data_IF_352015563096
#
_entry.id   IF_352015563096
#
_cell.length_a   1.000
_cell.length_b   1.000
_cell.length_c   1.000
_cell.angle_alpha   90.00
_cell.angle_beta   90.00
_cell.angle_gamma   90.00
#
_symmetry.space_group_name_H-M   'P 1'
#
loop_
_entity.id
_entity.type
_entity.pdbx_description
1 polymer ?
#
# COMPACT_ATOMS: atom_id res chain seq x y z
N UNK A 1 -0.24 11.58 16.92
CA UNK A 1 -0.15 13.15 15.80
C UNK A 1 -1.00 11.76 14.65
N UNK A 2 -1.91 13.28 14.05
CA UNK A 2 -2.52 12.57 13.80
C UNK A 2 -1.78 12.56 11.71
N UNK A 3 -2.48 11.79 11.25
CA UNK A 3 -2.07 11.34 9.77
C UNK A 3 -2.09 12.71 8.77
N UNK A 4 -1.14 13.04 7.95
CA UNK A 4 -1.62 14.26 6.57
C UNK A 4 -2.49 13.77 5.77
N UNK A 5 -3.51 14.14 5.65
CA UNK A 5 -4.53 13.23 4.22
C UNK A 5 -4.45 14.49 3.15
N UNK A 6 -4.37 14.10 1.87
CA UNK A 6 -4.85 14.44 0.87
C UNK A 6 -6.18 14.39 -0.01
N UNK A 7 -7.12 14.92 0.09
CA UNK A 7 -8.52 15.15 -0.82
C UNK A 7 -8.16 15.65 -2.26
N UNK A 8 -8.72 15.16 -3.49
CA UNK A 8 -9.00 15.25 -4.68
C UNK A 8 -10.31 14.86 -4.86
N UNK A 9 -10.71 15.51 -6.15
CA UNK A 9 -11.92 15.24 -6.50
C UNK A 9 -13.23 14.73 -5.68
N UNK A 10 -14.36 14.33 -6.56
CA UNK A 10 -15.82 14.28 -6.00
C UNK A 10 -16.72 13.19 -6.54
N UNK A 11 -17.41 12.71 -5.08
CA UNK A 11 -18.37 11.63 -5.44
C UNK A 11 -17.88 10.80 -4.38
N UNK A 12 -18.38 9.60 -4.71
CA UNK A 12 -18.22 8.58 -3.63
C UNK A 12 -16.72 8.51 -2.91
N UNK A 13 -16.64 8.31 -1.98
CA UNK A 13 -15.02 8.27 -1.30
C UNK A 13 -14.72 6.84 -1.45
N UNK A 14 -13.05 7.25 -2.12
CA UNK A 14 -12.10 6.11 -2.17
C UNK A 14 -10.95 6.08 -0.66
N UNK A 15 -10.32 5.55 -0.04
CA UNK A 15 -9.50 5.70 0.49
C UNK A 15 -7.74 4.82 -0.21
N UNK A 16 -7.20 5.62 -0.55
CA UNK A 16 -5.70 5.12 -1.39
C UNK A 16 -4.77 5.33 -0.25
N UNK A 17 -4.50 3.90 -0.09
CA UNK A 17 -2.88 3.86 0.58
C UNK A 17 -2.08 3.32 -0.13
N UNK A 18 -0.84 4.21 0.13
CA UNK A 18 -0.18 3.95 -0.55
C UNK A 18 1.38 2.96 -0.19
N UNK A 19 2.23 2.96 -1.07
CA UNK A 19 3.23 1.87 -0.79
C UNK A 19 4.49 2.82 -0.31
N UNK A 20 5.37 1.64 0.04
CA UNK A 20 6.90 2.23 0.47
C UNK A 20 7.70 3.08 -0.15
N UNK A 21 7.99 4.25 0.22
CA UNK A 21 8.47 5.51 -0.31
C UNK A 21 7.93 6.46 -1.23
N UNK A 22 6.44 5.94 -1.22
CA UNK A 22 5.33 6.62 -1.86
C UNK A 22 4.89 7.75 -0.90
N UNK A 23 3.96 8.60 -1.97
CA UNK A 23 2.70 9.40 -0.74
C UNK A 23 1.68 9.41 -1.07
N UNK A 24 0.42 9.85 -0.38
CA UNK A 24 -0.72 9.92 -1.03
C UNK A 24 -0.84 10.61 -2.27
N UNK A 25 0.04 11.44 -2.89
CA UNK A 25 -0.05 11.93 -4.04
C UNK A 25 -0.17 10.76 -5.45
N UNK A 26 1.37 9.62 -5.21
CA UNK A 26 1.66 9.13 -6.18
C UNK A 26 0.88 8.04 -6.65
N UNK A 27 -0.01 8.45 -7.14
CA UNK A 27 -1.31 7.27 -7.84
C UNK A 27 -0.80 7.20 -9.33
N UNK A 28 -0.32 8.57 -10.30
CA UNK A 28 -0.25 8.62 -11.69
C UNK A 28 -1.57 8.76 -12.38
N UNK A 29 -1.28 8.09 -13.64
CA UNK A 29 -2.59 8.41 -14.38
C UNK A 29 -3.69 7.31 -14.08
N UNK A 30 -3.53 6.49 -13.07
CA UNK A 30 -4.16 5.25 -11.94
C UNK A 30 -5.12 6.38 -11.27
N UNK A 31 -4.25 7.08 -10.82
CA UNK A 31 -5.21 7.85 -9.76
C UNK A 31 -5.97 8.82 -10.28
N UNK A 32 -5.54 9.46 -11.70
CA UNK A 32 -6.36 10.70 -12.46
C UNK A 32 -7.80 10.43 -13.00
N UNK A 33 -7.77 8.72 -13.16
CA UNK A 33 -8.75 8.17 -14.03
C UNK A 33 -9.71 8.09 -12.35
N UNK A 34 -9.13 7.54 -11.52
CA UNK A 34 -9.64 7.45 -10.10
C UNK A 34 -10.77 8.56 -9.73
N UNK A 35 -9.60 9.27 -9.82
CA UNK A 35 -10.58 11.25 -9.42
C UNK A 35 -11.74 11.62 -9.97
N UNK A 36 -11.88 11.03 -11.88
CA UNK A 36 -12.79 11.30 -12.80
C UNK A 36 -14.44 11.39 -11.68
N UNK A 37 -14.25 9.63 -11.11
CA UNK A 37 -15.74 9.32 -10.58
C UNK A 37 -15.75 9.62 -9.09
N UNK A 38 -14.89 9.23 -8.14
CA UNK A 38 -14.43 9.68 -6.70
C UNK A 38 -13.80 10.33 -6.34
N UNK A 39 -14.19 10.48 -4.41
CA UNK A 39 -13.11 11.36 -4.20
C UNK A 39 -12.32 10.61 -3.45
N UNK A 40 -10.76 10.87 -3.59
CA UNK A 40 -9.80 10.28 -3.10
C UNK A 40 -9.86 10.93 -1.92
N UNK A 41 -9.46 10.25 -1.10
CA UNK A 41 -9.09 10.37 0.55
C UNK A 41 -7.55 9.75 0.59
N UNK A 42 -6.30 10.40 0.68
CA UNK A 42 -4.91 9.77 0.47
C UNK A 42 -4.40 10.18 1.57
N UNK A 43 -4.29 9.32 2.73
CA UNK A 43 -3.29 9.51 3.85
C UNK A 43 -1.87 9.39 3.66
N UNK A 44 -1.11 10.14 3.80
CA UNK A 44 0.40 10.14 3.84
C UNK A 44 0.46 8.59 5.13
N UNK A 45 0.77 7.89 4.70
CA UNK A 45 1.06 6.84 5.80
C UNK A 45 2.36 6.97 6.84
N UNK A 46 2.17 6.41 7.92
CA UNK A 46 3.53 6.78 9.30
C UNK A 46 5.05 6.85 8.50
N UNK A 47 5.26 7.49 8.80
CA UNK A 47 6.91 7.96 8.65
C UNK A 47 7.17 8.30 6.57
N UNK A 48 5.94 8.77 6.05
CA UNK A 48 6.33 9.27 4.71
C UNK A 48 5.27 10.64 4.61
N UNK A 49 6.19 11.76 3.74
CA UNK A 49 5.67 12.68 3.61
C UNK A 49 5.54 14.22 4.23
N UNK A 50 4.27 14.03 4.65
CA UNK A 50 3.12 15.22 5.62
C UNK A 50 3.06 14.11 6.93
N UNK A 51 3.27 12.87 6.63
CA UNK A 51 2.94 12.06 8.25
C UNK A 51 4.32 11.88 8.19
N UNK A 52 5.48 12.25 8.35
CA UNK A 52 7.22 11.71 8.53
C UNK A 52 7.84 11.62 9.73
N UNK A 53 6.72 12.27 11.30
CA UNK A 53 7.17 12.35 11.84
C UNK A 53 6.10 11.58 12.89
N UNK A 54 5.33 10.90 12.26
CA UNK A 54 4.62 9.85 12.82
C UNK A 54 5.17 8.57 12.80
N UNK A 55 5.49 8.32 14.30
CA UNK A 55 6.11 6.08 14.53
C UNK A 55 4.99 5.88 14.84
N UNK A 56 4.30 4.40 13.97
CA UNK A 56 3.10 3.60 14.52
C UNK A 56 3.61 2.27 13.47
N UNK A 57 3.29 0.98 14.65
CA UNK A 57 3.37 -0.28 14.01
C UNK A 57 2.42 -0.48 13.17
N UNK A 58 2.15 -1.17 12.42
CA UNK A 58 0.80 -1.44 11.61
C UNK A 58 -0.59 -1.94 12.21
N UNK A 59 -0.51 -2.20 13.50
CA UNK A 59 -1.83 -2.31 14.17
C UNK A 59 -2.35 -0.91 14.16
N UNK A 60 -1.31 0.03 15.00
CA UNK A 60 -1.13 1.52 15.65
C UNK A 60 -1.87 2.24 14.34
N UNK A 61 -0.77 2.05 13.00
CA UNK A 61 -1.27 2.39 11.54
C UNK A 61 -2.62 2.10 11.11
N UNK A 62 -2.99 1.39 11.36
CA UNK A 62 -3.91 1.01 10.61
C UNK A 62 -5.65 1.89 11.79
N UNK A 63 -5.47 1.80 12.94
CA UNK A 63 -6.39 3.07 13.75
C UNK A 63 -5.53 4.23 13.66
N UNK A 64 -4.63 4.69 13.42
CA UNK A 64 -4.66 6.23 12.05
C UNK A 64 -4.97 6.38 11.30
N UNK A 65 -5.34 5.46 10.49
CA UNK A 65 -5.75 5.59 9.42
C UNK A 65 -7.31 5.93 9.09
N UNK A 66 -7.94 4.67 10.16
CA UNK A 66 -9.39 4.88 10.43
C UNK A 66 -9.74 6.23 10.97
N UNK A 67 -8.90 6.90 12.19
CA UNK A 67 -9.42 8.03 12.63
C UNK A 67 -9.20 9.26 11.66
N UNK A 68 -8.22 9.13 10.54
CA UNK A 68 -8.04 9.97 9.40
C UNK A 68 -9.19 9.99 8.63
N UNK A 69 -9.80 9.14 8.34
CA UNK A 69 -10.85 8.87 6.91
C UNK A 69 -11.78 8.91 7.90
N UNK A 70 -11.95 8.72 9.47
CA UNK A 70 -13.44 9.28 9.97
C UNK A 70 -13.50 11.21 10.41
N UNK A 71 -12.08 11.63 10.12
CA UNK A 71 -12.05 12.90 10.09
C UNK A 71 -12.23 14.08 8.90
N UNK A 72 -12.16 12.77 7.79
CA UNK A 72 -12.34 13.54 6.58
C UNK A 72 -13.71 13.43 5.90
N UNK A 73 -14.25 12.11 6.09
CA UNK A 73 -15.69 11.63 5.45
C UNK A 73 -16.63 10.98 6.56
N UNK A 74 -15.96 11.37 7.48
CA UNK A 74 -17.40 10.81 9.03
C UNK A 74 -17.79 9.40 8.79
N UNK A 75 -18.77 8.98 8.76
CA UNK A 75 -19.02 7.77 8.73
C UNK A 75 -19.54 6.97 7.59
N UNK A 76 -19.42 7.69 6.41
CA UNK A 76 -20.02 7.46 4.65
C UNK A 76 -18.87 5.84 4.60
N UNK A 77 -19.55 5.32 4.21
CA UNK A 77 -18.89 3.94 3.49
C UNK A 77 -18.01 4.12 2.37
N UNK A 78 -16.87 4.00 2.47
CA UNK A 78 -15.80 4.04 1.45
C UNK A 78 -15.51 2.71 0.38
N UNK A 79 -14.73 2.81 -0.27
CA UNK A 79 -13.70 1.96 -1.22
C UNK A 79 -12.65 1.99 -0.42
N UNK A 80 -11.86 1.16 0.32
CA UNK A 80 -10.54 0.87 0.26
C UNK A 80 -9.35 0.55 -0.61
N UNK A 81 -8.46 1.08 -1.01
CA UNK A 81 -7.44 0.95 -1.79
C UNK A 81 -6.34 0.66 -1.69
N UNK A 82 -5.10 -0.30 -1.19
CA UNK A 82 -3.65 -0.19 -0.73
C UNK A 82 -3.00 -0.85 -1.77
N UNK A 83 -1.87 -0.52 -2.30
CA UNK A 83 -0.46 -0.92 -2.77
C UNK A 83 0.33 -1.07 -2.14
N UNK A 84 1.07 -2.55 -2.36
CA UNK A 84 2.07 -3.13 -1.78
C UNK A 84 2.26 -2.81 0.13
N UNK A 85 2.95 -1.63 1.08
CA UNK A 85 2.76 -1.25 2.63
C UNK A 85 1.13 -1.06 2.67
N UNK A 86 0.63 -0.22 1.35
CA UNK A 86 -1.31 0.38 1.86
C UNK A 86 -2.23 -1.15 1.85
N UNK A 87 -1.66 -1.93 0.93
CA UNK A 87 -2.55 -3.21 0.78
C UNK A 87 -2.17 -4.12 2.13
N UNK A 88 -1.20 -4.26 3.19
CA UNK A 88 -0.89 -4.91 4.08
C UNK A 88 -1.88 -4.25 4.83
N UNK A 89 -1.50 -2.84 4.95
CA UNK A 89 -1.90 -1.66 6.06
C UNK A 89 -3.60 -2.15 5.96
N UNK A 90 -4.33 -1.97 4.84
CA UNK A 90 -5.71 -2.34 4.76
C UNK A 90 -6.03 -3.84 5.00
N UNK A 91 -5.63 -4.83 4.94
CA UNK A 91 -5.77 -6.07 5.85
C UNK A 91 -5.61 -5.43 7.14
N UNK A 92 -4.67 -4.98 7.55
CA UNK A 92 -5.04 -4.37 9.28
C UNK A 92 -6.22 -3.55 9.50
N UNK A 93 -6.26 -2.50 9.03
CA UNK A 93 -7.41 -1.78 9.02
C UNK A 93 -8.47 -2.31 8.99
N UNK A 94 -9.09 -3.08 8.13
CA UNK A 94 -10.08 -4.42 7.87
C UNK A 94 -10.33 -5.20 8.76
N UNK A 95 -9.51 -5.47 9.77
CA UNK A 95 -9.29 -6.97 10.32
C UNK A 95 -9.51 -6.11 11.76
N UNK A 96 -9.02 -4.94 12.17
CA UNK A 96 -8.86 -4.13 13.73
C UNK A 96 -9.63 -2.83 13.50
N UNK A 97 -10.15 -2.41 12.54
CA UNK A 97 -11.26 -1.02 13.07
C UNK A 97 -12.12 -1.45 12.73
N UNK A 98 -13.21 -0.31 12.83
CA UNK A 98 -14.10 -0.12 12.66
C UNK A 98 -15.09 0.28 11.40
N UNK A 99 -13.88 1.03 10.70
CA UNK A 99 -14.11 1.77 9.26
C UNK A 99 -15.18 1.36 9.00
N UNK A 100 -15.81 1.43 7.96
CA UNK A 100 -17.19 0.97 7.11
C UNK A 100 -16.55 1.19 5.82
N UNK A 101 -16.14 -0.01 4.80
CA UNK A 101 -15.63 -0.39 3.72
C UNK A 101 -16.78 -1.46 3.18
N UNK A 102 -17.08 -0.56 1.75
CA UNK A 102 -18.22 -1.34 0.68
C UNK A 102 -17.22 -2.24 0.00
N UNK A 103 -15.79 -1.97 -0.70
CA UNK A 103 -15.19 -3.08 -1.28
C UNK A 103 -13.58 -2.52 -1.45
N UNK A 104 -12.83 -3.68 -1.82
CA UNK A 104 -11.61 -3.72 -1.10
C UNK A 104 -10.95 -4.03 -2.28
N UNK A 105 -9.69 -3.29 -2.42
CA UNK A 105 -8.72 -3.81 -3.63
C UNK A 105 -7.37 -3.40 -2.99
N UNK A 106 -6.75 -4.92 -3.09
CA UNK A 106 -5.31 -5.06 -2.90
C UNK A 106 -4.33 -4.78 -3.95
N UNK A 107 -3.74 -4.64 -4.24
CA UNK A 107 -2.51 -4.75 -5.16
C UNK A 107 -0.96 -4.77 -4.99
N UNK A 108 -0.56 -5.96 -5.02
CA UNK A 108 0.63 -6.44 -4.80
C UNK A 108 0.41 -6.98 -3.10
N UNK A 109 -0.48 -7.41 -2.62
CA UNK A 109 -0.62 -7.42 -0.98
C UNK A 109 0.04 -8.56 -0.84
N UNK A 110 0.19 -9.01 0.72
CA UNK A 110 0.32 -10.26 1.64
C UNK A 110 -0.50 -10.42 2.79
N UNK A 111 -0.81 -11.53 3.01
CA UNK A 111 -1.07 -11.62 4.54
C UNK A 111 0.17 -11.84 4.85
N UNK A 112 1.62 -11.35 5.48
CA UNK A 112 2.58 -11.61 5.99
C UNK A 112 3.79 -12.94 5.72
N UNK A 113 4.54 -13.26 6.44
CA UNK A 113 5.15 -14.20 6.08
C UNK A 113 5.09 -15.28 7.18
N UNK A 114 4.47 -16.43 6.90
CA UNK A 114 4.22 -17.97 8.07
C UNK A 114 5.66 -17.97 8.31
N UNK A 115 6.59 -18.35 8.17
CA UNK A 115 8.17 -18.92 8.61
C UNK A 115 8.46 -17.64 9.24
N UNK A 116 8.73 -18.27 10.78
CA UNK A 116 9.44 -17.78 11.71
C UNK A 116 11.19 -17.02 11.51
N UNK A 117 11.67 -17.90 11.02
CA UNK A 117 12.94 -17.47 10.70
C UNK A 117 13.19 -16.72 9.10
N UNK A 118 12.42 -16.89 8.30
CA UNK A 118 11.86 -16.43 6.99
C UNK A 118 11.90 -14.85 7.64
N UNK A 119 10.78 -14.56 8.47
CA UNK A 119 10.41 -13.50 8.89
C UNK A 119 11.54 -12.50 10.09
N UNK A 120 11.94 -13.19 10.55
CA UNK A 120 13.51 -12.82 11.42
C UNK A 120 14.22 -12.21 10.20
N UNK A 121 14.71 -13.14 9.39
CA UNK A 121 15.67 -12.79 8.18
C UNK A 121 15.23 -11.44 6.92
N UNK A 122 13.65 -11.15 6.67
CA UNK A 122 13.33 -10.25 6.63
C UNK A 122 13.52 -8.90 7.50
N UNK A 123 13.28 -8.96 8.45
CA UNK A 123 13.79 -7.99 10.04
C UNK A 123 14.65 -7.61 9.70
N UNK A 124 15.76 -8.14 9.59
CA UNK A 124 17.31 -8.12 9.30
C UNK A 124 17.64 -7.15 8.09
N UNK A 125 16.95 -7.29 7.13
CA UNK A 125 16.98 -6.92 6.01
C UNK A 125 16.59 -5.59 6.49
N UNK A 126 15.17 -5.21 6.74
CA UNK A 126 14.52 -4.12 6.54
C UNK A 126 15.29 -3.32 7.86
N UNK A 127 15.76 -3.84 8.50
CA UNK A 127 16.90 -2.79 9.69
C UNK A 127 17.84 -2.61 9.25
N UNK A 128 18.74 -3.51 8.00
CA UNK A 128 19.74 -2.60 7.69
C UNK A 128 19.98 -1.65 6.58
N UNK A 129 18.57 -1.88 5.97
CA UNK A 129 18.09 -0.54 5.28
C UNK A 129 17.62 0.92 5.70
N UNK A 130 17.20 0.76 7.15
CA UNK A 130 16.67 1.86 8.30
C UNK A 130 18.30 2.16 8.65
N UNK A 131 18.97 1.45 9.17
CA UNK A 131 20.25 2.10 9.40
C UNK A 131 21.01 2.72 8.26
N UNK A 132 20.72 2.08 6.84
CA UNK A 132 21.39 2.66 5.83
C UNK A 132 21.15 4.07 5.56
N UNK A 133 19.53 4.30 5.77
CA UNK A 133 18.93 5.54 5.52
C UNK A 133 19.30 6.67 6.62
N UNK A 134 19.38 6.06 8.21
CA UNK A 134 19.43 7.20 9.12
C UNK A 134 21.27 7.81 9.35
N UNK A 135 22.09 6.43 8.53
CA UNK A 135 23.50 7.17 7.93
C UNK A 135 24.14 7.70 7.09
N UNK A 136 22.93 7.95 6.02
CA UNK A 136 22.79 8.69 4.80
C UNK A 136 22.53 10.14 5.13
N UNK A 137 21.11 10.20 6.14
CA UNK A 137 20.46 11.44 6.15
C UNK A 137 19.53 11.79 5.05
N UNK A 138 18.86 12.93 5.07
CA UNK A 138 18.16 13.25 3.62
C UNK A 138 18.69 13.27 2.64
N UNK A 139 20.23 13.80 2.73
CA UNK A 139 20.74 14.13 1.25
C UNK A 139 21.00 12.25 0.60
N UNK A 140 21.02 11.15 1.37
CA UNK A 140 21.35 10.13 1.10
C UNK A 140 19.97 9.80 0.48
N UNK A 141 18.64 10.56 1.00
CA UNK A 141 17.13 9.81 0.26
C UNK A 141 17.23 9.20 -1.30
N UNK A 142 18.01 10.28 -2.05
CA UNK A 142 17.86 10.13 -3.36
C UNK A 142 18.74 8.83 -3.79
N UNK A 143 19.77 8.79 -3.05
CA UNK A 143 20.67 7.89 -3.71
C UNK A 143 20.11 6.20 -3.01
N UNK A 144 19.25 6.40 -1.98
CA UNK A 144 18.48 5.34 -1.57
C UNK A 144 17.45 4.55 -2.61
N UNK A 145 16.73 5.96 -2.50
CA UNK A 145 15.42 5.55 -3.99
C UNK A 145 15.53 5.09 -5.66
N UNK A 146 17.17 5.16 -5.83
CA UNK A 146 17.84 5.31 -7.37
C UNK A 146 17.89 3.18 -6.84
N UNK A 147 18.87 3.46 -6.09
CA UNK A 147 18.91 1.68 -6.09
C UNK A 147 17.47 0.89 -5.72
N UNK A 148 16.86 1.36 -4.93
CA UNK A 148 15.27 0.70 -4.37
C UNK A 148 14.62 0.08 -5.76
N UNK A 149 14.66 1.80 -7.08
CA UNK A 149 13.46 1.38 -7.47
C UNK A 149 14.62 0.38 -8.98
N UNK A 150 15.98 0.62 -8.65
CA UNK A 150 16.71 -0.06 -9.56
C UNK A 150 16.46 -1.59 -9.28
N UNK A 151 16.05 -2.01 -8.09
CA UNK A 151 15.91 -3.09 -7.95
C UNK A 151 14.77 -4.30 -8.18
N UNK A 152 14.60 -5.81 -8.33
CA UNK A 152 13.87 -6.47 -9.07
C UNK A 152 12.47 -6.54 -9.05
N UNK A 153 11.81 -5.97 -7.80
CA UNK A 153 10.67 -5.50 -7.90
C UNK A 153 9.91 -4.43 -8.45
N UNK A 154 11.16 -3.57 -9.37
CA UNK A 154 10.59 -2.37 -9.88
C UNK A 154 11.16 -2.53 -11.64
N UNK A 155 11.40 -3.76 -11.80
CA UNK A 155 11.67 -3.94 -13.23
C UNK A 155 11.21 -3.70 -14.55
N UNK A 156 9.86 -3.79 -14.02
CA UNK A 156 8.50 -3.74 -14.61
C UNK A 156 8.18 -2.33 -14.99
N UNK A 157 8.80 -1.70 -14.25
CA UNK A 157 8.19 -0.04 -14.20
C UNK A 157 8.69 0.68 -14.82
N UNK A 158 8.67 1.64 -15.31
CA UNK A 158 8.78 2.79 -16.43
C UNK A 158 9.48 3.52 -15.68
N UNK A 159 11.02 4.29 -15.74
CA UNK A 159 11.34 5.38 -14.95
C UNK A 159 10.44 6.53 -15.15
N UNK A 160 9.88 6.57 -15.94
CA UNK A 160 8.58 8.12 -16.31
C UNK A 160 7.11 7.84 -15.20
N UNK A 161 7.35 6.68 -15.03
CA UNK A 161 6.21 6.29 -14.22
C UNK A 161 6.20 5.99 -12.73
N UNK A 162 7.41 6.18 -12.73
CA UNK A 162 8.63 5.77 -10.97
C UNK A 162 8.04 6.90 -9.99
N UNK A 163 7.92 8.31 -10.20
CA UNK A 163 7.65 9.52 -9.48
C UNK A 163 8.55 9.92 -8.57
N UNK A 164 9.93 9.87 -8.97
CA UNK A 164 11.22 9.94 -8.12
C UNK A 164 10.97 11.24 -7.28
N UNK A 165 10.41 12.40 -8.15
CA UNK A 165 10.39 13.72 -7.84
C UNK A 165 9.63 13.60 -6.31
N UNK A 166 8.48 12.78 -6.52
CA UNK A 166 7.30 13.02 -5.08
C UNK A 166 8.04 11.85 -4.00
N UNK A 167 8.71 10.75 -4.63
CA UNK A 167 9.65 10.20 -3.56
C UNK A 167 10.27 10.97 -2.43
N UNK A 168 11.25 12.02 -3.22
CA UNK A 168 11.84 12.58 -2.41
C UNK A 168 10.96 13.74 -1.40
N UNK A 169 9.86 13.48 -1.59
CA UNK A 169 8.82 14.46 -0.05
C UNK A 169 9.60 13.68 0.98
N UNK A 170 10.25 12.47 1.02
CA UNK A 170 10.37 11.56 1.98
C UNK A 170 11.66 11.80 2.39
N UNK A 171 11.65 11.87 4.41
CA UNK A 171 12.73 11.99 4.94
C UNK A 171 13.38 10.72 5.52
N UNK A 172 14.66 10.65 5.66
CA UNK A 172 15.60 9.12 5.99
C UNK A 172 15.07 8.20 7.31
N UNK A 173 15.19 9.40 8.00
CA UNK A 173 14.19 8.74 9.37
C UNK A 173 12.64 8.86 9.46
N UNK A 174 11.88 9.11 8.73
CA UNK A 174 10.79 8.57 8.61
C UNK A 174 10.53 7.25 7.59
N UNK A 175 11.23 6.63 6.54
CA UNK A 175 11.55 6.00 5.45
C UNK A 175 12.20 4.76 6.74
N UNK A 176 12.64 5.23 7.15
CA UNK A 176 13.52 3.98 8.23
C UNK A 176 12.86 3.70 9.72
N UNK A 177 12.28 4.59 10.18
CA UNK A 177 10.87 4.10 11.01
C UNK A 177 9.87 3.42 10.44
N UNK A 178 9.34 3.19 9.15
CA UNK A 178 8.57 3.13 8.55
C UNK A 178 8.97 0.58 7.91
N UNK A 179 10.21 1.33 7.83
CA UNK A 179 10.95 0.03 7.71
C UNK A 179 10.95 -1.04 9.15
N UNK A 180 11.28 -0.28 10.48
CA UNK A 180 11.11 -0.99 11.45
C UNK A 180 10.06 -1.68 11.64
N UNK A 181 9.31 -0.57 11.64
CA UNK A 181 7.85 -0.85 12.34
C UNK A 181 6.31 -1.28 11.27
N UNK A 182 6.76 -0.93 10.00
CA UNK A 182 5.78 -1.40 8.93
C UNK A 182 6.76 -2.61 8.01
N UNK A 183 7.24 -2.70 8.15
CA UNK A 183 8.35 -3.53 7.37
C UNK A 183 7.08 -5.11 7.11
N UNK A 184 7.98 -5.27 5.98
CA UNK A 184 7.00 -7.31 6.08
C UNK A 184 7.49 -8.18 7.03
N UNK A 185 8.89 -7.81 7.51
CA UNK A 185 9.05 -9.38 9.05
C UNK A 185 8.38 -8.44 10.32
N UNK A 186 8.44 -7.47 10.40
CA UNK A 186 7.62 -7.08 11.35
C UNK A 186 6.20 -7.57 11.63
N UNK A 187 5.36 -7.73 10.60
CA UNK A 187 3.95 -8.18 10.65
C UNK A 187 3.66 -9.43 10.79
N UNK A 188 2.67 -9.51 11.75
CA UNK A 188 2.78 -10.74 12.59
C UNK A 188 1.26 -11.54 10.47
N UNK A 189 1.58 -13.03 10.74
CA UNK A 189 0.59 -13.50 9.62
C UNK A 189 -1.03 -13.52 10.11
N UNK A 190 -1.08 -12.76 9.02
CA UNK A 190 -3.06 -12.43 8.85
C UNK A 190 -3.47 -13.40 8.37
N UNK A 191 -3.12 -14.42 7.50
CA UNK A 191 -3.84 -15.58 6.82
C UNK A 191 -4.63 -16.30 7.07
N UNK A 192 -4.64 -16.76 8.11
CA UNK A 192 -5.75 -17.62 9.42
C UNK A 192 -7.08 -16.54 9.92
N UNK A 193 -6.53 -14.98 9.90
CA UNK A 193 -7.71 -14.37 10.18
C UNK A 193 -8.74 -13.79 9.39
N UNK A 194 -8.23 -13.82 7.64
CA UNK A 194 -8.72 -13.17 6.35
C UNK A 194 -10.05 -14.17 6.02
N UNK A 195 -10.45 -15.21 6.57
CA UNK A 195 -11.65 -15.68 6.80
C UNK A 195 -13.26 -14.63 7.51
N UNK A 196 -12.32 -13.99 8.36
CA UNK A 196 -13.24 -12.93 9.33
C UNK A 196 -13.69 -11.65 8.36
N UNK A 197 -12.98 -11.72 6.82
CA UNK A 197 -13.22 -10.79 5.86
C UNK A 197 -14.41 -10.92 5.17
N UNK A 198 -15.69 -10.41 5.44
CA UNK A 198 -17.26 -10.42 4.94
C UNK A 198 -17.19 -9.34 3.56
N UNK A 199 -16.19 -8.13 3.75
CA UNK A 199 -16.25 -7.61 2.52
C UNK A 199 -15.67 -8.05 1.31
N UNK A 200 -16.35 -7.58 -0.24
CA UNK A 200 -15.79 -8.16 -1.52
C UNK A 200 -14.81 -7.46 -1.55
N UNK A 201 -13.19 -8.32 -2.02
CA UNK A 201 -12.16 -7.81 -2.06
C UNK A 201 -11.81 -8.60 -3.55
N UNK A 202 -11.01 -7.60 -4.35
CA UNK A 202 -9.87 -8.17 -5.27
C UNK A 202 -8.57 -7.61 -5.04
N UNK A 203 -7.85 -8.88 -5.07
CA UNK A 203 -6.29 -8.91 -4.64
C UNK A 203 -6.17 -8.84 -6.40
N UNK A 204 -5.14 -7.70 -6.72
CA UNK A 204 -4.89 -7.43 -7.76
C UNK A 204 -3.14 -7.68 -8.02
N UNK A 205 -2.59 -8.40 -9.02
CA UNK A 205 -0.88 -8.31 -8.94
C UNK A 205 -0.48 -8.50 -10.73
N UNK A 206 0.29 -8.30 -10.83
CA UNK A 206 1.41 -8.24 -11.90
C UNK A 206 1.56 -10.09 -12.57
N UNK A 207 1.20 -10.37 -13.57
CA UNK A 207 1.85 -11.70 -13.92
C UNK A 207 3.17 -11.77 -13.83
N UNK A 208 3.99 -11.03 -14.05
CA UNK A 208 5.13 -11.30 -14.10
C UNK A 208 5.78 -10.69 -12.56
N UNK A 209 5.18 -10.58 -11.61
CA UNK A 209 5.24 -10.41 -10.15
C UNK A 209 5.08 -11.86 -9.45
N UNK A 210 5.43 -13.03 -9.82
CA UNK A 210 5.44 -14.18 -9.16
C UNK A 210 5.03 -14.33 -8.01
N UNK A 211 5.98 -13.71 -7.11
CA UNK A 211 5.63 -14.08 -6.11
C UNK A 211 4.73 -13.34 -5.11
N UNK A 212 3.67 -12.03 -5.56
CA UNK A 212 2.67 -11.63 -4.95
C UNK A 212 1.63 -12.11 -5.88
N UNK A 213 1.76 -12.38 -7.21
CA UNK A 213 0.56 -13.53 -8.10
C UNK A 213 0.02 -14.66 -6.83
N UNK A 214 1.33 -15.41 -6.37
CA UNK A 214 0.51 -16.33 -5.46
C UNK A 214 0.10 -15.80 -4.31
N UNK A 215 0.45 -14.38 -3.39
CA UNK A 215 -0.31 -14.09 -2.73
C UNK A 215 -1.36 -13.38 -2.87
N UNK A 216 -1.77 -12.67 -3.89
CA UNK A 216 -3.48 -12.75 -4.22
C UNK A 216 -4.36 -14.03 -4.81
N UNK A 217 -3.71 -15.01 -5.12
CA UNK A 217 -4.35 -16.22 -5.14
C UNK A 217 -4.71 -16.79 -3.98
N UNK A 218 -3.60 -16.87 -2.84
CA UNK A 218 -3.64 -17.24 -1.32
C UNK A 218 -4.69 -15.91 -0.66
N UNK A 219 -4.66 -15.03 -0.61
CA UNK A 219 -5.99 -13.86 -0.16
C UNK A 219 -7.08 -14.29 -0.61
N UNK A 220 -7.30 -14.78 -2.21
CA UNK A 220 -8.71 -14.99 -3.08
C UNK A 220 -9.26 -16.78 -1.85
N UNK A 221 -8.28 -17.38 -1.65
CA UNK A 221 -8.08 -18.58 -1.01
C UNK A 221 -8.37 -18.31 0.26
N UNK A 222 -8.54 -18.11 1.10
CA UNK A 222 -8.46 -17.56 2.66
C UNK A 222 -10.07 -16.66 2.74
N UNK A 223 -10.31 -15.54 2.09
CA UNK A 223 -11.13 -14.58 2.03
C UNK A 223 -12.38 -14.91 1.90
N UNK A 224 -13.39 -15.21 2.32
CA UNK A 224 -14.48 -15.75 1.62
C UNK A 224 -15.38 -15.03 0.48
N UNK A 225 -14.79 -13.75 0.28
CA UNK A 225 -15.54 -12.93 -0.84
C UNK A 225 -14.48 -12.54 -1.37
N UNK A 226 -13.43 -13.40 -1.74
CA UNK A 226 -12.04 -12.14 -2.44
C UNK A 226 -12.09 -12.94 -3.96
N UNK A 227 -11.50 -12.37 -4.42
CA UNK A 227 -11.46 -12.90 -6.23
C UNK A 227 -9.71 -12.27 -6.38
N UNK A 228 -9.11 -12.98 -7.06
CA UNK A 228 -8.00 -12.98 -7.47
C UNK A 228 -7.80 -12.61 -9.08
N UNK A 229 -7.20 -11.21 -9.58
CA UNK A 229 -7.10 -10.96 -11.09
C UNK A 229 -5.18 -10.91 -11.15
N UNK A 230 -4.72 -10.65 -12.52
CA UNK A 230 -3.83 -10.95 -12.75
C UNK A 230 -3.77 -10.22 -13.87
N UNK A 231 -2.64 -8.71 -13.95
CA UNK A 231 -2.16 -7.70 -14.81
C UNK A 231 -1.26 -8.55 -15.86
N UNK A 232 -1.76 -9.13 -16.83
CA UNK A 232 -0.42 -9.85 -18.14
C UNK A 232 0.88 -8.93 -18.37
N UNK A 233 2.08 -9.45 -18.11
CA UNK A 233 2.95 -8.55 -18.61
C UNK A 233 3.48 -7.49 -16.74
N UNK A 234 2.67 -7.26 -16.29
CA UNK A 234 2.79 -6.25 -15.44
C UNK A 234 3.67 -6.70 -14.24
N UNK A 235 4.46 -5.95 -13.50
CA UNK A 235 5.06 -5.95 -12.39
C UNK A 235 4.62 -5.31 -11.09
N UNK A 236 5.52 -5.42 -10.06
CA UNK A 236 4.50 -4.86 -8.65
C UNK A 236 4.17 -3.61 -8.44
N UNK A 237 4.61 -2.61 -9.08
CA UNK A 237 3.73 -1.67 -9.49
C UNK A 237 2.69 -1.40 -10.76
N UNK A 238 1.69 -1.98 -10.67
CA UNK A 238 1.24 -2.73 -11.68
C UNK A 238 0.41 -1.33 -12.38
N UNK A 239 -0.34 -0.99 -11.46
CA UNK A 239 -1.03 0.29 -11.31
C UNK A 239 -0.31 1.50 -11.75
N UNK A 240 1.24 2.16 -11.48
CA UNK A 240 1.65 3.13 -12.12
C UNK A 240 2.56 2.40 -13.73
N UNK A 241 3.20 1.23 -13.61
CA UNK A 241 3.60 0.51 -15.04
C UNK A 241 2.37 0.04 -15.92
N UNK A 242 0.85 0.24 -15.80
CA UNK A 242 0.40 -0.70 -16.47
C UNK A 242 -1.05 0.00 -16.35
N UNK A 243 -1.02 1.55 -15.84
CA UNK A 243 -2.70 2.19 -15.32
C UNK A 243 -4.09 2.11 -16.32
N UNK A 244 -3.69 1.91 -17.80
CA UNK A 244 -4.87 1.36 -17.98
C UNK A 244 -5.93 0.04 -17.67
N UNK A 245 -4.31 -0.87 -18.17
CA UNK A 245 -5.16 -2.25 -17.44
C UNK A 245 -5.50 -2.30 -16.10
N UNK A 246 -4.97 -1.84 -15.21
CA UNK A 246 -5.28 -1.96 -14.09
C UNK A 246 -6.47 -1.04 -13.81
N UNK A 247 -6.78 0.04 -14.40
CA UNK A 247 -7.98 0.72 -14.34
C UNK A 247 -9.30 -0.24 -14.85
N UNK A 248 -9.35 -0.31 -15.78
CA UNK A 248 -10.32 -1.51 -16.29
C UNK A 248 -10.67 -2.15 -15.72
N UNK A 249 -9.98 -3.53 -14.85
CA UNK A 249 -9.59 -4.26 -13.59
C UNK A 249 -10.56 -3.77 -12.67
N UNK A 250 -10.19 -2.92 -11.71
CA UNK A 250 -10.77 -2.07 -10.78
C UNK A 250 -11.77 -1.27 -11.14
N UNK A 251 -12.09 -0.73 -11.87
CA UNK A 251 -13.22 -0.15 -12.47
C UNK A 251 -14.70 -0.66 -12.89
N UNK A 252 -14.09 -2.21 -12.94
CA UNK A 252 -15.12 -3.29 -13.80
C UNK A 252 -15.21 -3.65 -12.09
N UNK A 253 -14.73 -4.10 -11.42
CA UNK A 253 -14.83 -4.88 -9.98
C UNK A 253 -15.75 -3.78 -9.02
N UNK A 254 -15.30 -2.34 -9.27
CA UNK A 254 -15.84 -1.30 -8.26
C UNK A 254 -17.59 -0.94 -9.05
N UNK A 255 -18.37 -1.46 -10.23
CA UNK A 255 -18.96 -1.33 -10.69
C UNK A 255 -20.09 -2.70 -10.50
N UNK A 256 -19.61 -3.94 -10.17
CA UNK A 256 -20.17 -5.09 -10.32
C UNK A 256 -20.70 -4.50 -9.17
#
# INVERSE_FOLDING_TARGET
MPLHVEVRGSGPPIVLLHGFTQTGRLWGSFGERLQGDYALVAPDLPGHSGSEAVRADLPTAAELVAEAVHATIGKEPCVLLGYSLGARLGLHTLLGTDLSVRRVVLIGGTGGIDDAAERERRRQTDEAMAAELENAGDIGVAAFLDRWLAGPLFARLPRSAAGRDERRRNCASGLASSLRLCGTGTQEPLWGRLQALTVPVLALAGSDDNRFGIHALRIAACAPNAVASLVPGGGHAVHLAQPDHAWRLVDHWLRA
#
